data_IF_670416538989
#
_entry.id   IF_670416538989
#
_cell.length_a   1.000
_cell.length_b   1.000
_cell.length_c   1.000
_cell.angle_alpha   90.00
_cell.angle_beta   90.00
_cell.angle_gamma   90.00
#
_symmetry.space_group_name_H-M   'P 1'
#
loop_
_entity.id
_entity.type
_entity.pdbx_description
1 polymer ?
#
# COMPACT_ATOMS: atom_id res chain seq x y z
N UNK A 1 17.30 17.05 42.02
CA UNK A 1 16.20 16.30 41.48
C UNK A 1 16.15 16.09 40.30
N UNK A 2 16.87 14.98 39.49
CA UNK A 2 16.58 14.46 38.36
C UNK A 2 15.21 14.12 37.98
N UNK A 3 14.62 14.21 37.44
CA UNK A 3 13.07 13.59 37.05
C UNK A 3 13.44 12.96 35.57
N UNK A 4 13.46 11.41 36.05
CA UNK A 4 13.38 10.43 35.04
C UNK A 4 11.85 10.45 34.36
N UNK A 5 12.23 10.93 33.25
CA UNK A 5 11.02 11.26 32.17
C UNK A 5 10.63 10.15 31.51
N UNK A 6 9.81 8.80 32.07
CA UNK A 6 9.51 7.62 31.65
C UNK A 6 8.61 7.94 29.94
N UNK A 7 9.19 7.28 29.19
CA UNK A 7 7.80 7.41 27.97
C UNK A 7 8.09 6.42 27.23
N UNK A 8 6.86 6.26 26.35
CA UNK A 8 6.08 5.19 25.44
C UNK A 8 6.95 4.96 24.30
N UNK A 9 7.15 3.94 23.54
CA UNK A 9 8.05 4.11 23.08
C UNK A 9 7.44 4.80 21.56
N UNK A 10 6.07 5.28 21.32
CA UNK A 10 5.29 6.27 20.75
C UNK A 10 5.86 7.55 20.94
N UNK A 11 5.98 7.98 22.50
CA UNK A 11 6.32 9.08 22.64
C UNK A 11 7.90 9.46 22.20
N UNK A 12 9.39 8.61 21.61
CA UNK A 12 10.22 8.95 20.92
C UNK A 12 10.47 9.10 19.80
N UNK A 13 9.43 8.78 19.36
CA UNK A 13 8.99 8.83 17.73
C UNK A 13 8.42 10.25 17.35
N UNK A 14 8.00 11.09 18.42
CA UNK A 14 7.32 12.31 17.87
C UNK A 14 7.62 13.16 19.29
N UNK A 15 8.71 13.18 19.61
CA UNK A 15 9.14 13.97 20.78
C UNK A 15 9.98 15.62 20.01
N UNK A 16 10.42 15.43 18.44
CA UNK A 16 10.85 16.61 18.00
C UNK A 16 10.69 16.79 17.00
N UNK A 17 8.75 16.49 16.48
CA UNK A 17 8.19 16.71 15.51
C UNK A 17 7.55 18.31 15.71
N UNK A 18 8.20 18.94 15.01
CA UNK A 18 7.78 20.22 15.13
C UNK A 18 6.54 20.41 13.58
N UNK A 19 5.73 20.65 13.83
CA UNK A 19 4.22 20.59 13.25
C UNK A 19 4.57 21.55 12.47
N UNK A 20 5.37 22.40 11.92
CA UNK A 20 5.50 23.74 11.28
C UNK A 20 5.48 24.01 9.81
N UNK A 21 5.53 22.73 9.49
CA UNK A 21 6.19 22.20 7.52
C UNK A 21 4.50 22.22 7.09
N UNK A 22 3.79 22.86 6.34
CA UNK A 22 2.64 22.55 6.01
C UNK A 22 2.86 22.17 3.95
N UNK A 23 2.73 21.11 4.14
CA UNK A 23 3.01 20.07 2.83
C UNK A 23 1.84 20.56 1.68
N UNK A 24 2.09 21.08 0.27
CA UNK A 24 1.08 21.62 0.29
C UNK A 24 1.22 20.88 -1.76
N UNK A 25 0.15 20.43 -2.56
CA UNK A 25 0.29 19.47 -3.52
C UNK A 25 -1.02 19.28 -4.52
N UNK A 26 -0.76 18.65 -5.47
CA UNK A 26 -1.82 18.10 -6.29
C UNK A 26 -1.70 16.24 -6.18
N UNK A 27 -3.40 16.35 -6.27
CA UNK A 27 -3.40 15.18 -6.46
C UNK A 27 -4.35 14.69 -7.86
N UNK A 28 -3.97 13.77 -8.40
CA UNK A 28 -5.30 13.18 -9.76
C UNK A 28 -5.66 11.57 -9.79
N UNK A 29 -6.85 11.44 -10.31
CA UNK A 29 -6.62 9.97 -9.94
C UNK A 29 -7.73 9.77 -11.25
N UNK A 30 -8.08 8.25 -12.23
CA UNK A 30 -8.22 7.81 -12.92
C UNK A 30 -8.70 6.67 -13.18
N UNK A 31 -10.04 6.16 -13.05
CA UNK A 31 -10.56 4.98 -13.31
C UNK A 31 -11.59 4.27 -14.21
N UNK A 32 -11.64 2.84 -14.68
CA UNK A 32 -12.45 2.31 -15.91
C UNK A 32 -13.15 1.31 -15.25
N UNK A 33 -14.51 1.24 -15.49
CA UNK A 33 -15.18 0.29 -15.08
C UNK A 33 -15.32 -0.64 -16.00
N UNK A 34 -15.35 -1.99 -16.93
CA UNK A 34 -15.60 -2.51 -17.57
C UNK A 34 -16.90 -3.86 -16.82
N UNK A 35 -18.01 -3.84 -18.00
CA UNK A 35 -18.77 -4.85 -17.93
C UNK A 35 -19.26 -5.41 -16.25
N UNK A 36 -18.98 -4.37 -15.51
CA UNK A 36 -19.68 -4.58 -14.05
C UNK A 36 -19.07 -5.86 -13.61
N UNK A 37 -17.44 -5.94 -14.17
CA UNK A 37 -16.69 -7.35 -13.83
C UNK A 37 -15.08 -6.51 -13.64
N UNK A 38 -14.71 -5.46 -14.86
CA UNK A 38 -13.17 -5.42 -13.91
C UNK A 38 -13.28 -4.02 -13.48
N UNK A 39 -12.98 -3.56 -12.43
CA UNK A 39 -12.41 -2.00 -12.24
C UNK A 39 -11.00 -1.86 -12.00
N UNK A 40 -10.31 -0.91 -12.90
CA UNK A 40 -9.27 -0.43 -12.92
C UNK A 40 -9.11 0.86 -12.41
N UNK A 41 -8.15 1.15 -11.78
CA UNK A 41 -8.10 2.59 -11.01
C UNK A 41 -6.40 3.22 -10.61
N UNK A 42 -6.10 4.23 -10.71
CA UNK A 42 -4.73 5.17 -11.08
C UNK A 42 -4.77 6.27 -10.15
N UNK A 43 -3.96 6.69 -9.48
CA UNK A 43 -3.98 7.56 -8.78
C UNK A 43 -2.36 8.07 -8.31
N UNK A 44 -2.33 9.20 -8.82
CA UNK A 44 -1.30 10.11 -8.59
C UNK A 44 -1.21 11.54 -7.90
N UNK A 45 0.05 11.85 -6.66
CA UNK A 45 -0.05 12.82 -6.00
C UNK A 45 1.50 13.28 -6.41
N UNK A 46 1.47 14.76 -6.16
CA UNK A 46 2.70 15.33 -6.23
C UNK A 46 2.62 16.75 -5.14
N UNK A 47 3.28 16.01 -3.66
CA UNK A 47 3.53 17.30 -2.46
C UNK A 47 4.91 17.85 -2.37
N UNK A 48 4.90 19.03 -2.62
CA UNK A 48 6.12 19.73 -2.13
C UNK A 48 6.00 20.04 -0.58
N UNK A 49 6.82 19.81 0.25
CA UNK A 49 7.07 20.15 1.37
C UNK A 49 8.42 20.89 1.44
N UNK A 50 8.71 22.59 1.88
CA UNK A 50 9.44 23.17 1.69
C UNK A 50 10.51 22.70 0.24
N UNK A 51 11.64 22.00 0.40
CA UNK A 51 12.48 21.97 -0.69
C UNK A 51 12.52 21.03 -0.91
N UNK A 52 11.74 19.72 -0.56
CA UNK A 52 11.20 18.56 -1.23
C UNK A 52 10.04 17.78 -1.71
N UNK A 53 10.09 17.47 -2.67
CA UNK A 53 9.39 16.91 -3.39
C UNK A 53 9.03 15.83 -3.58
N UNK A 54 7.57 15.21 -2.81
CA UNK A 54 7.41 13.95 -2.90
C UNK A 54 6.27 13.91 -4.02
N UNK A 55 6.20 12.47 -4.60
CA UNK A 55 5.38 11.86 -5.80
C UNK A 55 5.12 10.68 -5.50
N UNK A 56 3.81 9.89 -5.45
CA UNK A 56 2.80 8.44 -5.21
C UNK A 56 2.35 8.85 -6.30
N UNK A 57 2.49 7.45 -6.86
CA UNK A 57 1.82 6.39 -7.79
C UNK A 57 0.91 5.77 -7.13
N UNK A 58 -0.31 5.01 -7.69
CA UNK A 58 -1.24 3.76 -6.68
C UNK A 58 -2.09 3.10 -7.72
N UNK A 59 -1.79 1.77 -8.70
CA UNK A 59 -2.75 1.29 -9.42
C UNK A 59 -3.25 0.29 -8.67
N UNK A 60 -4.44 -0.01 -9.20
CA UNK A 60 -5.32 -1.19 -8.28
C UNK A 60 -6.03 -1.81 -9.95
N UNK A 61 -6.16 -3.00 -9.44
CA UNK A 61 -6.94 -3.66 -10.48
C UNK A 61 -8.27 -5.08 -9.46
N UNK A 62 -9.05 -4.02 -9.29
CA UNK A 62 -10.34 -5.59 -8.59
C UNK A 62 -11.06 -5.73 -9.88
N UNK A 63 -11.49 -7.24 -9.40
CA UNK A 63 -12.57 -8.48 -10.44
C UNK A 63 -14.13 -8.46 -9.50
N UNK A 64 -14.66 -7.94 -10.24
CA UNK A 64 -16.03 -8.25 -9.42
C UNK A 64 -16.40 -9.79 -9.11
N UNK A 65 -16.10 -10.54 -8.03
CA UNK A 65 -16.47 -11.70 -8.08
C UNK A 65 -17.79 -12.14 -7.92
N UNK A 66 -19.02 -11.36 -7.93
CA UNK A 66 -20.58 -11.88 -7.75
C UNK A 66 -20.81 -13.15 -8.67
N UNK A 67 -20.17 -12.95 -9.79
CA UNK A 67 -20.89 -13.90 -10.84
C UNK A 67 -19.62 -14.68 -11.14
N UNK A 68 -18.59 -15.52 -10.30
CA UNK A 68 -17.25 -16.04 -10.22
C UNK A 68 -17.38 -17.22 -9.42
N UNK A 69 -17.95 -18.43 -9.63
CA UNK A 69 -17.78 -19.36 -8.98
C UNK A 69 -16.89 -19.45 -8.25
N UNK A 70 -17.28 -19.51 -6.20
CA UNK A 70 -15.86 -19.80 -5.38
C UNK A 70 -14.80 -19.03 -5.05
N UNK A 71 -14.90 -17.71 -6.20
CA UNK A 71 -14.09 -16.38 -6.17
C UNK A 71 -14.90 -15.25 -5.42
N UNK A 72 -14.43 -15.25 -3.76
CA UNK A 72 -15.10 -14.14 -3.19
C UNK A 72 -14.10 -12.86 -3.11
N UNK A 73 -12.76 -12.86 -3.50
CA UNK A 73 -12.65 -11.70 -4.05
C UNK A 73 -11.39 -11.61 -5.03
N UNK A 74 -10.80 -10.80 -5.84
CA UNK A 74 -9.73 -10.57 -6.47
C UNK A 74 -9.37 -9.28 -6.87
N UNK A 75 -8.50 -8.87 -6.22
CA UNK A 75 -7.53 -7.80 -6.49
C UNK A 75 -6.07 -8.04 -6.71
N UNK A 76 -5.59 -7.23 -7.23
CA UNK A 76 -4.00 -6.81 -7.44
C UNK A 76 -4.14 -5.15 -7.46
N UNK A 77 -2.53 -5.17 -6.67
CA UNK A 77 -2.18 -3.55 -6.49
C UNK A 77 -0.55 -3.29 -7.06
N UNK A 78 -0.43 -2.10 -7.07
CA UNK A 78 0.74 -1.78 -7.05
C UNK A 78 1.05 -0.34 -6.15
N UNK A 79 1.80 0.38 -5.64
CA UNK A 79 1.74 1.10 -4.84
C UNK A 79 3.15 2.01 -4.79
N UNK A 80 3.89 2.91 -4.83
CA UNK A 80 5.40 3.55 -4.95
C UNK A 80 5.03 5.06 -4.35
N UNK A 81 5.18 5.15 -3.10
CA UNK A 81 5.25 6.67 -2.41
C UNK A 81 6.52 7.26 -2.08
N UNK A 82 6.00 8.47 -2.23
CA UNK A 82 7.35 10.09 -1.73
C UNK A 82 8.31 9.40 -2.63
N UNK A 83 8.21 9.58 -3.60
CA UNK A 83 9.44 9.11 -4.58
C UNK A 83 9.64 10.24 -5.43
N UNK A 84 11.18 10.81 -6.07
CA UNK A 84 11.34 11.83 -7.10
C UNK A 84 10.67 11.23 -8.42
N UNK A 85 11.23 9.90 -8.62
CA UNK A 85 10.24 9.44 -9.96
C UNK A 85 9.45 8.00 -9.64
N UNK A 86 8.06 8.02 -9.60
CA UNK A 86 7.40 7.06 -9.05
C UNK A 86 7.20 5.96 -10.32
N UNK A 87 7.07 6.48 -11.32
CA UNK A 87 7.36 5.72 -12.54
C UNK A 87 8.56 4.85 -13.21
N UNK A 88 9.27 5.02 -12.31
CA UNK A 88 10.78 4.04 -11.97
C UNK A 88 10.19 2.83 -12.23
N UNK A 89 9.53 1.80 -12.74
CA UNK A 89 9.42 0.55 -12.78
C UNK A 89 10.06 -0.65 -12.52
N UNK A 90 11.12 -0.05 -13.47
CA UNK A 90 12.55 -1.06 -13.33
C UNK A 90 13.31 -1.11 -12.41
N UNK A 91 13.14 -0.25 -11.14
CA UNK A 91 14.17 0.13 -10.10
C UNK A 91 13.25 0.13 -9.04
N UNK A 92 12.28 -0.72 -8.19
CA UNK A 92 11.58 -0.71 -7.68
C UNK A 92 12.53 -0.26 -6.26
N UNK A 93 11.56 0.91 -5.25
CA UNK A 93 12.73 1.51 -3.52
C UNK A 93 11.50 0.70 -2.56
N UNK A 94 12.47 1.41 -1.52
CA UNK A 94 11.72 0.65 -0.17
C UNK A 94 10.53 1.45 0.03
N UNK A 95 10.05 2.38 -0.68
CA UNK A 95 8.66 2.74 -0.74
C UNK A 95 7.82 1.81 -1.45
N UNK A 96 7.99 0.93 -2.46
CA UNK A 96 7.60 0.13 -3.59
C UNK A 96 6.58 -0.96 -3.05
N UNK A 97 5.52 -0.91 -2.83
CA UNK A 97 4.82 -2.15 -2.62
C UNK A 97 4.11 -2.68 -3.46
N UNK A 98 3.93 -4.28 -3.95
CA UNK A 98 2.99 -4.89 -4.74
C UNK A 98 2.37 -5.99 -4.52
N UNK A 99 1.46 -6.17 -4.53
CA UNK A 99 0.49 -7.66 -4.30
C UNK A 99 -0.80 -7.98 -4.79
N UNK A 100 -0.96 -9.03 -4.47
CA UNK A 100 -2.71 -9.32 -4.81
C UNK A 100 -3.52 -10.31 -3.63
N UNK A 101 -4.50 -10.12 -3.54
CA UNK A 101 -5.25 -10.43 -2.52
C UNK A 101 -6.52 -11.45 -3.53
N UNK A 102 -6.24 -12.75 -2.82
CA UNK A 102 -7.33 -14.05 -3.70
C UNK A 102 -8.40 -14.45 -2.70
N UNK A 103 -9.86 -14.73 -2.83
CA UNK A 103 -10.56 -15.14 -2.14
C UNK A 103 -11.28 -16.35 -2.59
N UNK A 104 -11.07 -17.39 -1.67
CA UNK A 104 -11.52 -18.58 -1.79
C UNK A 104 -13.04 -18.98 -1.34
N UNK A 105 -13.99 -19.14 -1.79
CA UNK A 105 -15.49 -19.60 -1.21
C UNK A 105 -15.56 -20.80 -0.40
N UNK A 106 -15.13 -21.37 0.49
CA UNK A 106 -15.78 -22.34 1.16
C UNK A 106 -16.90 -22.61 1.07
N UNK A 107 -17.66 -21.92 1.57
CA UNK A 107 -19.19 -21.59 1.93
C UNK A 107 -19.74 -21.06 2.24
N UNK A 108 -21.03 -20.79 1.76
CA UNK A 108 -21.81 -19.21 2.17
C UNK A 108 -21.70 -18.74 3.09
N UNK A 109 -20.98 -17.32 3.36
CA UNK A 109 -20.43 -16.83 4.34
C UNK A 109 -18.62 -17.11 4.77
N UNK A 110 -18.31 -17.80 4.75
CA UNK A 110 -16.44 -18.41 5.03
C UNK A 110 -16.24 -18.15 3.80
N UNK A 111 -14.87 -17.74 3.88
CA UNK A 111 -13.74 -17.32 2.83
C UNK A 111 -12.35 -17.90 3.23
N UNK A 112 -11.92 -18.17 2.43
CA UNK A 112 -9.85 -18.54 2.83
C UNK A 112 -9.57 -16.90 1.71
N UNK A 113 -8.99 -16.25 2.83
CA UNK A 113 -8.05 -14.94 1.80
C UNK A 113 -6.71 -15.53 2.03
N UNK A 114 -6.06 -15.11 0.36
CA UNK A 114 -4.65 -15.38 0.27
C UNK A 114 -4.21 -13.73 -0.03
N UNK A 115 -3.72 -13.42 1.12
CA UNK A 115 -3.21 -11.57 0.79
C UNK A 115 -1.48 -11.98 0.39
N UNK A 116 -0.70 -11.56 -0.60
CA UNK A 116 0.55 -11.46 -0.98
C UNK A 116 1.09 -10.20 -1.13
N UNK A 117 2.08 -10.08 -0.27
CA UNK A 117 2.54 -8.85 -0.60
C UNK A 117 4.11 -8.65 -0.65
N UNK A 118 4.81 -8.06 -1.35
CA UNK A 118 6.19 -7.80 -1.62
C UNK A 118 6.32 -6.06 -1.82
N UNK A 119 7.29 -6.57 -0.43
CA UNK A 119 7.86 -4.94 -0.73
C UNK A 119 9.45 -4.68 -0.55
N UNK A 120 10.40 -3.98 -0.42
CA UNK A 120 11.85 -3.93 -0.19
C UNK A 120 12.64 -3.64 0.65
N UNK A 121 13.58 -4.31 1.17
CA UNK A 121 14.47 -2.92 1.85
C UNK A 121 15.59 -3.38 1.73
N UNK A 122 16.75 -2.63 2.27
CA UNK A 122 18.27 -2.01 1.97
C UNK A 122 18.35 -3.09 2.79
N UNK A 123 19.70 -4.12 2.70
CA UNK A 123 20.17 -5.18 3.22
C UNK A 123 21.31 -4.74 3.99
N UNK A 124 21.25 -3.26 4.35
CA UNK A 124 22.59 -2.26 4.50
C UNK A 124 24.04 -2.38 4.23
N UNK A 125 23.82 -3.09 2.88
CA UNK A 125 25.17 -2.83 1.79
C UNK A 125 24.60 -1.94 0.89
N UNK A 126 23.46 -0.93 0.84
CA UNK A 126 23.02 -0.13 -0.16
C UNK A 126 22.27 -1.58 -1.42
N UNK A 127 21.75 -2.36 -0.83
CA UNK A 127 21.68 -3.19 -2.40
C UNK A 127 19.37 -3.62 -1.69
N UNK A 128 18.81 -3.44 -2.67
CA UNK A 128 17.51 -3.37 -2.33
C UNK A 128 17.33 -4.83 -2.50
N UNK A 129 16.57 -5.63 -1.37
CA UNK A 129 16.15 -7.14 -1.56
C UNK A 129 14.95 -7.17 -1.10
N UNK A 130 14.00 -7.75 -2.07
CA UNK A 130 12.66 -8.12 -2.19
C UNK A 130 12.44 -8.94 -0.54
N UNK A 131 11.29 -8.32 -0.07
CA UNK A 131 10.96 -9.33 0.68
C UNK A 131 9.23 -9.52 1.01
N UNK A 132 9.07 -10.82 0.70
CA UNK A 132 7.71 -11.22 0.39
C UNK A 132 7.15 -11.46 1.65
N UNK A 133 5.64 -11.49 1.81
CA UNK A 133 4.91 -11.71 3.15
C UNK A 133 3.62 -12.35 2.46
N UNK A 134 2.97 -13.44 2.76
CA UNK A 134 1.66 -14.10 2.96
C UNK A 134 0.55 -14.58 3.61
N UNK A 135 0.17 -13.99 3.96
CA UNK A 135 -1.20 -14.16 4.45
C UNK A 135 -2.04 -14.79 4.78
N UNK A 136 -3.01 -15.77 5.03
CA UNK A 136 -3.58 -16.90 4.38
C UNK A 136 -4.66 -16.80 6.39
N UNK A 137 -5.68 -16.12 5.48
CA UNK A 137 -7.00 -16.10 6.55
C UNK A 137 -8.35 -16.50 6.36
N UNK A 138 -8.94 -16.82 7.31
CA UNK A 138 -10.55 -17.23 7.22
C UNK A 138 -11.00 -16.37 7.57
N UNK A 139 -12.02 -15.81 6.58
CA UNK A 139 -12.84 -14.47 6.75
C UNK A 139 -14.41 -14.68 6.53
N UNK A 140 -15.46 -14.46 7.69
CA UNK A 140 -16.50 -14.73 7.94
C UNK A 140 -17.84 -13.33 7.73
N UNK A 141 -18.32 -13.69 6.70
CA UNK A 141 -19.40 -12.44 6.24
C UNK A 141 -20.70 -13.06 6.73
N UNK A 142 -21.93 -12.27 7.24
CA UNK A 142 -22.78 -12.36 8.14
C UNK A 142 -23.96 -11.73 7.59
#
# INVERSE_FOLDING_TARGET
NAQTIIRTKDMFVFDNYNDSTSSMGLFGSAGLSLFNLIDFSGSYSNMKADTTELKSFSAYLNLNTENIPKVSQAMAYYQRNNEENPFDFANPSQNTILGYVLGYELSKGVSLIWDFRQFYRDDGTGTLVPIQQTTIETAFNF
#
